data_IF_780573361560
#
_entry.id   IF_780573361560
#
_cell.length_a   1.000
_cell.length_b   1.000
_cell.length_c   1.000
_cell.angle_alpha   90.00
_cell.angle_beta   90.00
_cell.angle_gamma   90.00
#
_symmetry.space_group_name_H-M   'P 1'
#
loop_
_entity.id
_entity.type
_entity.pdbx_description
1 polymer ?
#
# COMPACT_ATOMS: atom_id res chain seq x y z
N UNK A 1 10.50 -3.92 -5.23
CA UNK A 1 9.51 -3.99 -3.65
C UNK A 1 8.89 -5.31 -3.86
N UNK A 2 7.53 -4.76 -4.66
CA UNK A 2 6.43 -5.35 -4.68
C UNK A 2 6.58 -6.77 -4.51
N UNK A 3 7.17 -7.09 -6.24
CA UNK A 3 7.40 -8.68 -6.21
C UNK A 3 8.16 -9.63 -4.52
N UNK A 4 8.93 -8.58 -4.10
CA UNK A 4 9.71 -9.36 -3.05
C UNK A 4 8.35 -9.55 -1.91
N UNK A 5 8.17 -8.67 -1.80
CA UNK A 5 7.12 -8.35 -0.45
C UNK A 5 5.84 -9.79 -0.75
N UNK A 6 5.33 -9.84 -2.03
CA UNK A 6 4.55 -10.67 -2.46
C UNK A 6 5.17 -12.06 -2.58
N UNK A 7 6.33 -12.30 -2.34
CA UNK A 7 6.99 -13.60 -2.79
C UNK A 7 7.42 -14.09 -0.73
N UNK A 8 7.56 -12.85 0.00
CA UNK A 8 7.83 -13.57 1.36
C UNK A 8 6.28 -13.68 2.19
N UNK A 9 5.93 -13.09 1.72
CA UNK A 9 4.20 -13.70 2.12
C UNK A 9 3.76 -14.79 1.87
N UNK A 10 3.91 -15.38 0.53
CA UNK A 10 3.58 -16.83 -0.50
C UNK A 10 4.59 -18.31 0.68
N UNK A 11 5.59 -17.80 1.06
CA UNK A 11 6.84 -18.37 1.73
C UNK A 11 6.10 -18.47 3.39
N UNK A 12 5.43 -17.37 3.83
CA UNK A 12 5.15 -17.35 5.12
C UNK A 12 3.16 -18.08 5.11
N UNK A 13 2.69 -17.82 3.89
CA UNK A 13 1.11 -18.51 3.89
C UNK A 13 1.25 -19.82 4.03
N UNK A 14 2.04 -20.52 3.51
CA UNK A 14 1.85 -22.10 3.37
C UNK A 14 1.81 -22.89 5.07
N UNK A 15 2.28 -21.36 5.75
CA UNK A 15 2.34 -22.35 7.53
C UNK A 15 1.23 -21.83 8.51
N UNK A 16 0.70 -20.80 7.83
CA UNK A 16 0.04 -19.66 8.94
C UNK A 16 -1.74 -19.48 8.53
N UNK A 17 -2.20 -20.88 8.32
CA UNK A 17 -3.58 -20.89 8.27
C UNK A 17 -4.50 -21.18 9.58
N UNK A 18 -3.81 -20.48 10.50
CA UNK A 18 -4.45 -20.90 11.74
C UNK A 18 -4.41 -19.77 12.74
N UNK A 19 -3.82 -18.68 12.68
CA UNK A 19 -3.76 -17.52 13.96
C UNK A 19 -4.62 -16.38 13.49
N UNK A 20 -5.83 -16.28 14.29
CA UNK A 20 -6.73 -15.96 14.24
C UNK A 20 -6.52 -14.21 14.94
N UNK A 21 -5.78 -13.52 14.69
CA UNK A 21 -5.09 -12.54 15.33
C UNK A 21 -4.71 -10.80 14.64
N UNK A 22 -4.37 -11.12 13.70
CA UNK A 22 -3.97 -10.59 12.38
C UNK A 22 -4.45 -9.24 12.13
N UNK A 23 -5.85 -9.24 12.46
CA UNK A 23 -6.50 -7.90 11.54
C UNK A 23 -6.05 -6.70 12.41
N UNK A 24 -5.86 -6.71 13.88
CA UNK A 24 -5.46 -5.17 14.10
C UNK A 24 -3.89 -4.85 13.68
N UNK A 25 -3.05 -5.84 13.65
CA UNK A 25 -1.84 -5.67 12.70
C UNK A 25 -1.66 -5.14 11.39
N UNK A 26 -2.45 -5.47 10.12
CA UNK A 26 -2.44 -5.12 9.45
C UNK A 26 -3.21 -3.87 9.70
N UNK A 27 -3.99 -3.36 10.22
CA UNK A 27 -4.51 -2.42 10.28
C UNK A 27 -2.97 -1.20 10.78
N UNK A 28 -2.81 -1.88 11.59
CA UNK A 28 -1.39 -0.63 12.01
C UNK A 28 -0.35 -0.50 10.96
N UNK A 29 -0.06 -1.62 10.68
CA UNK A 29 0.78 -1.27 9.31
C UNK A 29 0.06 -0.25 8.67
N UNK A 30 -1.07 -0.33 7.74
CA UNK A 30 -1.51 0.10 6.68
C UNK A 30 -1.61 1.89 7.29
N UNK A 31 -1.59 1.91 8.50
CA UNK A 31 -2.04 2.81 8.93
C UNK A 31 -0.74 4.08 8.76
N UNK A 32 0.34 3.15 9.47
CA UNK A 32 1.39 3.72 8.87
C UNK A 32 1.92 3.74 7.66
N UNK A 33 1.48 3.62 7.33
CA UNK A 33 2.24 4.05 5.35
C UNK A 33 1.46 5.95 5.21
N UNK A 34 0.65 6.52 5.80
CA UNK A 34 0.37 7.79 6.33
C UNK A 34 1.36 8.26 6.10
N UNK A 35 2.64 7.84 6.65
CA UNK A 35 4.03 8.03 6.93
C UNK A 35 4.84 8.16 5.86
N UNK A 36 4.31 7.81 4.66
CA UNK A 36 5.46 7.42 3.72
C UNK A 36 5.07 8.47 2.59
N UNK A 37 3.75 9.48 2.88
CA UNK A 37 3.50 10.45 2.06
C UNK A 37 4.18 11.89 2.87
N UNK A 38 4.73 11.97 3.66
CA UNK A 38 5.31 13.29 4.01
C UNK A 38 6.66 12.77 3.37
N UNK A 39 7.03 12.25 4.22
CA UNK A 39 8.51 11.10 3.16
C UNK A 39 8.87 11.09 2.27
N UNK A 40 7.70 11.34 1.18
CA UNK A 40 7.97 11.43 -0.28
C UNK A 40 7.92 13.17 -0.95
N UNK A 41 7.17 13.58 -0.20
CA UNK A 41 7.12 15.22 0.00
C UNK A 41 8.58 15.72 0.32
N UNK A 42 9.43 14.93 1.32
CA UNK A 42 10.83 15.26 1.64
C UNK A 42 11.56 14.96 0.30
N UNK A 43 11.14 14.47 -0.30
CA UNK A 43 12.16 13.71 -1.32
C UNK A 43 12.32 14.86 -2.43
N UNK A 44 13.61 14.87 -2.81
CA UNK A 44 14.78 16.27 -3.78
C UNK A 44 13.65 16.05 -5.26
N UNK A 45 12.95 17.28 -5.61
CA UNK A 45 12.32 17.48 -6.31
C UNK A 45 12.98 19.23 -7.11
N UNK A 46 13.82 19.13 -8.23
CA UNK A 46 14.56 20.59 -8.86
C UNK A 46 13.28 21.83 -8.92
N UNK A 47 11.93 21.26 -8.92
CA UNK A 47 10.93 22.06 -8.92
C UNK A 47 10.27 22.42 -7.74
N UNK A 48 11.18 21.87 -6.67
CA UNK A 48 10.15 22.28 -5.28
C UNK A 48 10.56 23.35 -4.71
N UNK A 49 9.52 24.15 -3.91
CA UNK A 49 9.60 25.21 -3.06
C UNK A 49 9.97 25.42 -2.16
N UNK A 50 10.12 24.14 -1.56
CA UNK A 50 10.24 23.43 0.21
C UNK A 50 11.67 23.73 0.56
N UNK A 51 12.18 24.31 1.93
CA UNK A 51 13.61 24.30 1.35
C UNK A 51 14.15 23.12 2.48
N UNK A 52 13.43 22.23 2.99
CA UNK A 52 13.93 21.04 3.80
C UNK A 52 14.22 19.85 2.74
N UNK A 53 14.96 19.47 1.64
CA UNK A 53 14.45 19.01 0.19
C UNK A 53 15.99 17.98 0.68
N UNK A 54 15.83 17.12 1.01
CA UNK A 54 16.86 15.91 1.24
C UNK A 54 17.55 15.26 -0.35
N UNK A 55 18.85 16.56 -0.60
CA UNK A 55 19.27 16.14 -1.95
C UNK A 55 20.17 14.63 -1.78
N UNK A 56 19.65 13.27 -1.94
CA UNK A 56 20.09 12.18 -2.19
C UNK A 56 18.95 10.85 -2.63
N UNK A 57 19.44 10.67 -3.63
CA UNK A 57 19.09 9.94 -4.90
C UNK A 57 18.61 8.33 -4.55
N UNK A 58 19.43 8.34 -3.01
CA UNK A 58 19.14 6.89 -2.33
C UNK A 58 18.14 7.02 -1.50
N UNK A 59 18.19 8.22 -1.09
CA UNK A 59 16.83 8.47 0.25
C UNK A 59 15.32 7.66 -0.62
N UNK A 60 15.68 8.86 -1.86
CA UNK A 60 14.06 8.22 -2.88
C UNK A 60 13.93 6.97 -3.32
N UNK A 61 14.99 6.53 -3.49
CA UNK A 61 15.11 5.07 -3.82
C UNK A 61 14.68 4.01 -2.43
N UNK A 62 15.38 4.32 -1.24
CA UNK A 62 15.27 3.27 -0.32
C UNK A 62 13.72 3.76 0.03
N UNK A 63 13.22 4.68 0.04
CA UNK A 63 11.40 5.23 0.78
C UNK A 63 10.40 4.29 -0.51
N UNK A 64 10.68 4.60 -1.85
CA UNK A 64 10.05 3.85 -2.60
C UNK A 64 10.14 2.49 -3.00
N UNK A 65 11.51 1.90 -2.73
CA UNK A 65 11.41 0.62 -2.12
C UNK A 65 10.79 -0.42 -1.13
N UNK A 66 10.80 0.67 -0.37
CA UNK A 66 9.77 0.29 1.42
C UNK A 66 8.47 0.41 0.96
N UNK A 67 7.59 1.77 0.99
CA UNK A 67 6.69 1.51 -0.02
C UNK A 67 6.17 0.37 -0.82
N UNK A 68 7.01 0.10 -1.85
CA UNK A 68 6.64 -0.91 -2.53
C UNK A 68 6.55 -2.21 -1.72
N UNK A 69 7.75 -2.51 -1.35
CA UNK A 69 7.47 -4.06 -0.77
C UNK A 69 6.44 -3.93 0.48
N UNK A 70 6.30 -3.25 1.05
CA UNK A 70 5.06 -3.32 2.58
C UNK A 70 3.61 -3.10 1.68
N UNK A 71 3.53 -2.68 0.24
CA UNK A 71 2.07 -2.66 -0.27
C UNK A 71 2.28 -4.15 -0.81
N UNK A 72 2.88 -4.79 -1.81
CA UNK A 72 3.31 -6.35 -2.03
C UNK A 72 2.95 -7.12 -1.17
N UNK A 73 3.70 -7.17 0.19
CA UNK A 73 2.87 -7.81 1.55
C UNK A 73 1.73 -8.01 1.83
N UNK A 74 0.82 -6.55 2.28
CA UNK A 74 -0.60 -6.30 3.46
C UNK A 74 -1.22 -6.65 1.80
N UNK A 75 -1.23 -5.77 0.68
CA UNK A 75 -2.10 -6.75 -0.15
C UNK A 75 -2.45 -8.31 -0.17
N UNK A 76 -1.14 -8.84 -0.61
CA UNK A 76 -1.13 -10.20 -0.58
C UNK A 76 -1.55 -11.12 0.74
N UNK A 77 -1.32 -10.71 1.74
CA UNK A 77 -2.60 -11.24 3.07
C UNK A 77 -3.75 -10.92 2.94
N UNK A 78 -4.01 -9.47 2.39
CA UNK A 78 -5.07 -9.03 2.52
C UNK A 78 -6.25 -9.93 1.65
N UNK A 79 -5.44 -10.37 0.21
CA UNK A 79 -6.30 -11.53 -1.06
C UNK A 79 -6.31 -12.74 -0.43
N UNK A 80 -5.58 -13.41 0.28
CA UNK A 80 -5.15 -14.08 1.25
C UNK A 80 -6.54 -14.98 2.37
N UNK A 81 -6.61 -13.58 2.99
CA UNK A 81 -6.99 -13.81 4.39
C UNK A 81 -8.90 -13.04 4.10
N UNK A 82 -9.07 -12.35 3.19
CA UNK A 82 -10.14 -12.16 2.89
C UNK A 82 -11.69 -12.95 2.54
N UNK A 83 -11.37 -14.47 1.26
CA UNK A 83 -12.27 -15.23 1.08
C UNK A 83 -12.45 -15.99 2.54
N UNK A 84 -11.11 -16.19 3.46
CA UNK A 84 -11.52 -16.94 4.74
C UNK A 84 -11.86 -16.25 5.62
N UNK A 85 -12.90 -15.37 5.74
CA UNK A 85 -13.49 -14.90 6.54
C UNK A 85 -14.58 -14.76 6.40
N UNK A 86 -15.34 -15.18 5.04
CA UNK A 86 -16.84 -15.22 4.65
C UNK A 86 -17.38 -16.50 5.21
N UNK A 87 -18.32 -16.71 5.96
CA UNK A 87 -19.25 -17.37 6.23
C UNK A 87 -20.30 -17.50 6.29
N UNK A 88 -20.96 -18.37 5.55
CA UNK A 88 -20.63 -19.92 4.61
C UNK A 88 -19.75 -20.26 3.47
N UNK A 89 -18.60 -21.02 3.76
CA UNK A 89 -17.65 -20.38 2.75
C UNK A 89 -18.18 -21.65 1.72
N UNK A 90 -18.59 -20.63 0.75
CA UNK A 90 -19.36 -20.85 -0.55
C UNK A 90 -18.32 -20.34 -1.42
N UNK A 91 -17.60 -21.08 -2.41
CA UNK A 91 -17.31 -20.36 -3.63
C UNK A 91 -17.84 -19.62 -4.24
N UNK A 92 -18.41 -19.28 -4.24
CA UNK A 92 -19.38 -17.95 -5.17
C UNK A 92 -19.06 -16.97 -4.43
N UNK A 93 -19.36 -17.00 -3.06
CA UNK A 93 -18.83 -15.68 -1.73
C UNK A 93 -17.92 -15.28 -1.94
N UNK A 94 -16.34 -16.16 -1.60
CA UNK A 94 -15.34 -16.05 -1.60
C UNK A 94 -14.59 -15.22 -3.17
N UNK A 95 -15.11 -15.87 -3.90
CA UNK A 95 -15.11 -14.98 -5.38
C UNK A 95 -15.54 -13.14 -4.97
N UNK A 96 -16.52 -13.36 -4.62
CA UNK A 96 -17.65 -11.48 -4.64
C UNK A 96 -16.33 -10.99 -3.70
N UNK A 97 -16.03 -11.43 -2.84
CA UNK A 97 -15.08 -10.99 -1.53
C UNK A 97 -14.18 -10.30 -2.26
N UNK A 98 -13.16 -11.32 -3.04
CA UNK A 98 -12.08 -10.78 -3.77
C UNK A 98 -12.80 -9.83 -4.78
N UNK A 99 -13.73 -9.88 -5.69
CA UNK A 99 -14.03 -9.17 -6.72
C UNK A 99 -14.51 -7.80 -5.58
N UNK A 100 -15.11 -7.58 -5.12
CA UNK A 100 -15.08 -6.71 -3.96
C UNK A 100 -13.70 -6.23 -3.30
N UNK A 101 -12.76 -7.04 -3.18
CA UNK A 101 -11.70 -6.15 -2.52
C UNK A 101 -10.82 -5.42 -3.60
N UNK A 102 -10.55 -5.92 -4.52
CA UNK A 102 -10.21 -5.56 -5.76
C UNK A 102 -10.96 -4.59 -6.46
N UNK A 103 -11.98 -4.42 -6.41
CA UNK A 103 -12.91 -3.35 -6.60
C UNK A 103 -12.08 -2.06 -5.67
N UNK A 104 -12.43 -1.86 -4.39
CA UNK A 104 -12.04 -0.99 -3.52
C UNK A 104 -10.23 -0.59 -3.67
N UNK A 105 -9.53 -1.90 -4.03
CA UNK A 105 -7.98 -1.47 -4.21
C UNK A 105 -7.73 -0.62 -5.50
N UNK A 106 -8.47 -0.56 -6.68
CA UNK A 106 -8.61 0.33 -8.32
C UNK A 106 -9.76 1.78 -7.56
N UNK A 107 -10.34 1.57 -6.49
CA UNK A 107 -11.16 2.73 -6.68
C UNK A 107 -10.13 3.67 -5.69
N UNK A 108 -9.11 3.03 -4.88
CA UNK A 108 -8.39 3.69 -4.24
C UNK A 108 -7.02 4.57 -5.41
N UNK A 109 -6.75 3.76 -5.60
CA UNK A 109 -5.68 4.00 -7.30
C UNK A 109 -6.20 4.97 -7.89
N UNK A 110 -7.80 5.11 -8.26
CA UNK A 110 -8.57 5.92 -9.10
C UNK A 110 -8.48 7.39 -7.88
N UNK A 111 -8.75 7.14 -6.82
CA UNK A 111 -9.03 8.75 -5.80
C UNK A 111 -7.17 9.15 -5.66
N UNK A 112 -6.68 8.37 -5.05
CA UNK A 112 -5.01 8.47 -5.24
C UNK A 112 -4.16 9.34 -6.68
N UNK A 113 -4.96 8.91 -7.95
CA UNK A 113 -4.45 9.46 -9.09
C UNK A 113 -5.51 10.90 -9.11
N UNK A 114 -6.58 10.99 -8.60
CA UNK A 114 -7.09 12.51 -8.72
C UNK A 114 -6.53 13.03 -7.57
N UNK A 115 -6.30 12.68 -6.47
CA UNK A 115 -5.91 13.47 -5.67
C UNK A 115 -4.21 14.14 -5.77
N UNK A 116 -3.38 13.20 -6.94
CA UNK A 116 -2.18 13.87 -7.01
C UNK A 116 -2.40 15.49 -7.68
N UNK A 117 -3.09 15.57 -8.20
CA UNK A 117 -3.23 16.89 -9.31
C UNK A 117 -3.11 18.27 -8.09
N UNK A 118 -4.30 18.15 -6.84
CA UNK A 118 -3.95 19.23 -5.94
C UNK A 118 -2.85 19.43 -5.18
N UNK A 119 -2.42 18.00 -4.71
CA UNK A 119 -1.34 17.94 -3.98
C UNK A 119 -0.44 18.28 -5.00
N UNK A 120 -0.05 18.30 -6.44
CA UNK A 120 1.07 19.17 -6.97
C UNK A 120 1.02 20.51 -7.11
N UNK A 121 -0.51 21.05 -7.32
CA UNK A 121 -1.06 22.70 -7.35
C UNK A 121 -0.58 22.89 -6.03
N UNK A 122 -0.13 22.58 -4.78
CA UNK A 122 -0.28 22.81 -3.32
C UNK A 122 1.39 22.90 -3.21
N UNK A 123 2.19 22.10 -3.58
CA UNK A 123 3.73 21.83 -3.87
C UNK A 123 4.51 23.08 -5.11
N UNK A 124 4.00 22.98 -6.27
CA UNK A 124 4.22 23.70 -7.30
C UNK A 124 3.70 25.56 -7.14
N UNK A 125 2.59 25.48 -7.22
CA UNK A 125 2.07 26.41 -6.86
C UNK A 125 1.95 27.16 -8.36
N UNK A 126 1.83 26.84 -9.12
CA UNK A 126 1.84 26.74 -10.86
C UNK A 126 0.58 25.74 -11.24
N UNK A 127 -0.62 26.50 -12.06
CA UNK A 127 -1.28 25.26 -13.31
C UNK A 127 -0.52 24.62 -13.98
#
# INVERSE_FOLDING_TARGET
GDFIGRFAVSDSSSTSSHVQGYDQRLFWQSAARWIFVPLFLLCYSKESQIPLSVHSDLFSWVVQFLFAYTNGMITSLCFTHAPSLVVPPTEHLQQMSSAILNFSLCSGLLVGSFLSFPLLWVFTGSW
#
